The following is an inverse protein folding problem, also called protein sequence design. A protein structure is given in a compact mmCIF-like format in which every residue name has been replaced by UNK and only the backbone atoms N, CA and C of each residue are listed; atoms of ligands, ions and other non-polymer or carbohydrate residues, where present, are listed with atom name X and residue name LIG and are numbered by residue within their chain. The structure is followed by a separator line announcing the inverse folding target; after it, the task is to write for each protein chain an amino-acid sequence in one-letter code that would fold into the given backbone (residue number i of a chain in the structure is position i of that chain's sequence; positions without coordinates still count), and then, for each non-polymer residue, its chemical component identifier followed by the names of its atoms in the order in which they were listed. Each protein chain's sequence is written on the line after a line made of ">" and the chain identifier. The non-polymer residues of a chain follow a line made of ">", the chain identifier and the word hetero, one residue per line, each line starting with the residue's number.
data_IF_997793562059
#
_entry.id   IF_997793562059
#
_cell.length_a   1.000
_cell.length_b   1.000
_cell.length_c   1.000
_cell.angle_alpha   90.00
_cell.angle_beta   90.00
_cell.angle_gamma   90.00
#
_symmetry.space_group_name_H-M   'P 1'
#
loop_
_entity.id
_entity.type
_entity.pdbx_description
1 polymer ?
#
# COMPACT_ATOMS: atom_id res chain seq x y z
N UNK A 1 47.45 34.46 71.48
CA UNK A 1 46.76 34.11 72.12
C UNK A 1 45.27 34.15 71.40
N UNK A 2 44.89 33.27 70.90
CA UNK A 2 43.29 32.87 70.63
C UNK A 2 42.69 33.77 69.51
N UNK A 3 42.51 32.79 68.26
CA UNK A 3 41.32 32.80 67.97
C UNK A 3 40.40 34.08 67.25
N UNK A 4 39.84 33.59 66.10
CA UNK A 4 39.32 32.49 65.50
C UNK A 4 38.02 33.55 63.73
N UNK A 5 38.03 32.97 63.10
CA UNK A 5 37.38 32.43 61.75
C UNK A 5 36.96 33.67 60.74
N UNK A 6 36.62 33.87 59.90
CA UNK A 6 35.59 32.77 58.84
C UNK A 6 35.83 33.47 57.56
N UNK A 7 36.57 32.36 56.67
CA UNK A 7 36.14 31.68 55.58
C UNK A 7 35.21 31.98 54.27
N UNK A 8 35.94 31.97 53.23
CA UNK A 8 35.83 31.64 51.79
C UNK A 8 34.99 32.77 51.24
N UNK A 9 35.27 33.09 49.68
CA UNK A 9 35.59 32.69 48.70
C UNK A 9 36.15 33.19 47.08
N UNK A 10 36.92 32.56 46.88
CA UNK A 10 37.48 32.58 45.77
C UNK A 10 37.42 32.06 44.59
N UNK A 11 36.65 32.75 43.57
CA UNK A 11 36.28 32.01 42.18
C UNK A 11 37.42 31.37 41.14
N UNK A 12 37.11 29.85 41.01
CA UNK A 12 38.03 29.13 40.07
C UNK A 12 37.42 29.38 38.87
N UNK A 13 37.53 30.22 37.41
CA UNK A 13 37.00 30.01 36.09
C UNK A 13 37.92 28.73 35.56
N UNK A 14 36.45 27.98 34.94
CA UNK A 14 36.74 26.65 34.63
C UNK A 14 36.32 27.17 33.46
N UNK A 15 37.06 27.61 31.85
CA UNK A 15 36.77 27.28 30.53
C UNK A 15 36.86 26.07 30.87
N UNK A 16 36.14 25.55 29.68
CA UNK A 16 34.99 23.88 29.46
C UNK A 16 35.21 24.68 28.13
N UNK A 17 36.09 24.45 26.98
CA UNK A 17 35.77 24.20 25.92
C UNK A 17 34.94 22.77 25.86
N UNK A 18 33.79 23.29 25.19
CA UNK A 18 32.85 22.12 24.56
C UNK A 18 32.99 22.45 23.21
N UNK A 19 34.21 21.36 22.63
CA UNK A 19 34.16 21.01 21.59
C UNK A 19 32.53 20.41 21.35
N UNK A 20 31.83 20.93 20.14
CA UNK A 20 30.19 20.13 20.01
C UNK A 20 30.84 18.79 18.74
N UNK A 21 31.00 17.95 19.10
CA UNK A 21 31.06 16.76 18.90
C UNK A 21 29.93 16.50 18.41
N UNK A 22 29.45 16.83 17.32
CA UNK A 22 28.68 16.35 16.41
C UNK A 22 28.10 15.16 16.40
N UNK A 23 27.27 14.62 17.33
CA UNK A 23 27.02 13.38 17.13
C UNK A 23 26.69 13.50 15.73
N UNK A 24 27.07 12.14 14.71
CA UNK A 24 26.71 11.50 13.77
C UNK A 24 25.63 11.04 13.64
N UNK A 25 24.27 11.98 13.31
CA UNK A 25 22.82 11.25 13.34
C UNK A 25 22.88 9.90 12.68
N UNK A 26 23.18 8.61 14.16
CA UNK A 26 22.54 7.33 14.09
C UNK A 26 21.87 7.01 12.89
N UNK A 27 22.27 5.97 11.55
CA UNK A 27 21.35 6.88 10.24
C UNK A 27 20.16 5.83 11.13
N UNK A 28 19.14 6.29 10.37
CA UNK A 28 17.98 6.25 10.96
C UNK A 28 17.72 4.79 10.57
N UNK A 29 17.63 3.78 10.74
CA UNK A 29 17.06 2.51 9.82
C UNK A 29 16.41 2.63 8.76
N UNK A 30 16.66 2.55 7.85
CA UNK A 30 16.04 2.95 6.83
C UNK A 30 14.85 1.59 6.17
N UNK A 31 13.65 1.26 6.21
CA UNK A 31 13.42 -0.17 5.93
C UNK A 31 12.95 -0.34 4.65
N UNK A 32 13.75 -0.87 4.28
CA UNK A 32 13.27 -1.36 2.62
C UNK A 32 12.85 -3.30 2.49
N UNK A 33 11.75 -3.12 2.37
CA UNK A 33 11.48 -4.36 1.49
C UNK A 33 11.36 -4.65 0.38
N UNK A 34 12.02 -5.70 -0.14
CA UNK A 34 12.60 -6.17 -1.96
C UNK A 34 11.12 -7.76 -1.91
N UNK A 35 10.25 -7.43 -2.83
CA UNK A 35 9.66 -8.90 -3.36
C UNK A 35 10.42 -9.01 -4.18
N UNK A 36 9.85 -10.41 -4.14
CA UNK A 36 10.39 -11.28 -5.73
C UNK A 36 9.08 -12.11 -6.49
N UNK A 37 8.75 -11.77 -7.51
CA UNK A 37 7.35 -12.12 -7.75
C UNK A 37 7.49 -12.31 -8.91
N UNK A 38 6.86 -13.82 -9.24
CA UNK A 38 7.39 -14.91 -10.44
C UNK A 38 6.07 -15.31 -10.69
N UNK A 39 5.77 -15.05 -12.18
CA UNK A 39 4.52 -15.09 -12.84
C UNK A 39 4.53 -15.89 -13.68
N UNK A 40 3.99 -17.91 -13.50
CA UNK A 40 3.96 -18.50 -14.60
C UNK A 40 2.50 -18.38 -15.34
N UNK A 41 2.54 -17.92 -16.57
CA UNK A 41 1.02 -17.77 -17.80
C UNK A 41 0.63 -19.38 -18.38
N UNK A 42 0.14 -19.61 -18.39
CA UNK A 42 -0.66 -21.04 -19.53
C UNK A 42 -1.92 -20.31 -20.17
N UNK A 43 -1.92 -20.56 -21.19
CA UNK A 43 -2.75 -20.79 -22.26
C UNK A 43 -2.53 -21.99 -23.44
N UNK A 44 -3.62 -21.61 -24.25
CA UNK A 44 -3.74 -22.46 -25.02
C UNK A 44 -2.53 -22.32 -26.16
N UNK A 45 -2.09 -20.96 -26.16
CA UNK A 45 -0.76 -21.30 -26.98
C UNK A 45 0.74 -21.19 -26.26
N UNK A 46 1.00 -21.56 -24.96
CA UNK A 46 1.80 -22.34 -24.73
C UNK A 46 2.03 -21.45 -23.06
N UNK A 47 3.25 -22.14 -22.18
CA UNK A 47 3.51 -21.35 -21.10
C UNK A 47 4.50 -20.74 -21.08
N UNK A 48 4.70 -19.52 -20.23
CA UNK A 48 5.40 -18.85 -20.14
C UNK A 48 6.01 -18.01 -18.58
N UNK A 49 6.99 -17.58 -18.48
CA UNK A 49 7.47 -17.82 -17.10
C UNK A 49 7.75 -16.30 -16.80
N UNK A 50 7.53 -15.40 -16.19
CA UNK A 50 8.08 -13.57 -16.21
C UNK A 50 8.58 -13.87 -14.35
N UNK A 51 9.99 -13.45 -14.05
CA UNK A 51 9.72 -13.23 -12.55
C UNK A 51 10.82 -11.44 -12.94
N UNK A 52 9.94 -10.65 -12.19
CA UNK A 52 10.37 -9.30 -11.81
C UNK A 52 10.19 -8.99 -10.05
N UNK A 53 11.19 -7.86 -9.80
CA UNK A 53 12.05 -7.56 -8.25
C UNK A 53 10.92 -6.25 -8.36
N UNK A 54 10.17 -6.01 -6.86
CA UNK A 54 9.89 -4.65 -6.64
C UNK A 54 10.34 -4.24 -5.54
N UNK A 55 11.27 -3.28 -5.07
CA UNK A 55 11.86 -2.67 -4.06
C UNK A 55 11.17 -1.37 -3.33
N UNK A 56 10.40 -1.80 -2.31
CA UNK A 56 9.73 -0.86 -1.49
C UNK A 56 10.69 -0.23 -0.35
N UNK A 57 10.73 1.22 -0.45
CA UNK A 57 11.52 1.93 0.76
C UNK A 57 10.43 3.19 1.14
N UNK A 58 10.50 3.47 2.26
CA UNK A 58 9.80 3.97 3.39
C UNK A 58 10.47 5.48 3.86
N UNK A 59 10.21 6.51 4.17
CA UNK A 59 10.47 7.47 5.56
C UNK A 59 10.31 7.00 6.58
N UNK A 60 11.06 7.26 7.81
CA UNK A 60 11.06 6.74 9.08
C UNK A 60 9.48 7.05 9.79
N UNK A 61 8.74 8.09 9.20
CA UNK A 61 7.08 8.06 9.60
C UNK A 61 6.28 7.48 8.95
N UNK A 62 6.54 6.84 7.66
CA UNK A 62 5.78 6.51 7.03
C UNK A 62 4.48 7.21 6.17
N UNK A 63 5.03 8.33 6.30
CA UNK A 63 4.36 9.33 5.35
C UNK A 63 4.81 9.59 3.73
N UNK A 64 6.28 9.03 3.39
CA UNK A 64 6.40 9.00 2.12
C UNK A 64 6.73 7.41 1.84
N UNK A 65 6.24 6.83 0.66
CA UNK A 65 6.33 5.21 -0.06
C UNK A 65 7.20 5.12 -1.28
N UNK A 66 7.91 4.58 -1.58
CA UNK A 66 8.64 4.67 -3.08
C UNK A 66 8.71 2.90 -3.55
N UNK A 67 8.22 2.79 -4.63
CA UNK A 67 8.57 1.24 -5.03
C UNK A 67 8.97 1.46 -6.94
N UNK A 68 9.94 0.58 -6.42
CA UNK A 68 11.17 0.56 -7.79
C UNK A 68 10.44 -1.29 -8.04
N UNK A 69 10.27 -1.04 -9.85
CA UNK A 69 9.95 -2.21 -10.34
C UNK A 69 10.88 -2.66 -11.13
N UNK A 70 11.63 -3.41 -11.21
CA UNK A 70 13.05 -4.52 -11.94
C UNK A 70 12.10 -5.15 -12.50
N UNK A 71 12.81 -5.37 -14.00
CA UNK A 71 12.17 -6.19 -14.59
C UNK A 71 13.34 -6.52 -15.62
N UNK A 72 13.84 -7.87 -16.37
CA UNK A 72 14.62 -7.92 -17.31
C UNK A 72 15.59 -7.52 -17.49
N UNK A 73 16.21 -6.72 -16.29
CA UNK A 73 17.61 -6.53 -15.90
C UNK A 73 17.72 -4.89 -16.13
N UNK A 74 16.55 -4.30 -15.98
CA UNK A 74 16.37 -2.95 -16.21
C UNK A 74 15.05 -2.64 -15.24
N UNK A 75 15.40 -1.38 -14.55
CA UNK A 75 13.74 -0.34 -13.66
C UNK A 75 12.89 -0.48 -14.88
N UNK A 76 11.83 -1.11 -14.76
CA UNK A 76 10.74 -0.87 -16.04
C UNK A 76 9.58 0.23 -15.02
N UNK A 77 9.43 0.40 -13.82
CA UNK A 77 8.91 1.72 -13.35
C UNK A 77 9.49 2.06 -11.71
N UNK A 78 8.98 3.28 -11.95
CA UNK A 78 9.46 3.96 -10.45
C UNK A 78 8.57 4.77 -9.93
N UNK A 79 7.79 4.39 -8.78
CA UNK A 79 6.76 5.79 -8.40
C UNK A 79 6.92 6.07 -6.80
N UNK A 80 6.82 7.41 -6.69
CA UNK A 80 6.61 7.43 -4.87
C UNK A 80 4.93 7.94 -4.80
N UNK A 81 5.03 7.76 -3.72
CA UNK A 81 3.47 8.11 -2.98
C UNK A 81 3.65 8.99 -1.59
N UNK A 82 2.77 9.84 -1.78
CA UNK A 82 2.63 10.44 -0.10
C UNK A 82 1.46 11.36 -0.22
N UNK A 83 1.44 11.32 1.35
CA UNK A 83 0.10 12.20 1.85
C UNK A 83 0.54 13.73 1.71
N UNK A 84 -0.31 15.02 1.52
CA UNK A 84 -0.07 16.24 1.56
C UNK A 84 -1.34 16.74 1.66
N UNK A 85 -0.94 18.05 2.95
CA UNK A 85 -1.74 18.92 2.90
C UNK A 85 -1.53 20.45 1.74
N UNK A 86 -2.60 20.60 1.06
CA UNK A 86 -3.02 21.34 0.17
C UNK A 86 -3.58 22.65 0.23
N UNK A 87 -3.75 23.94 -0.44
CA UNK A 87 -4.49 24.27 -0.06
C UNK A 87 -6.07 24.11 -0.25
N UNK A 88 -6.31 23.08 -1.14
CA UNK A 88 -7.81 22.29 -1.25
C UNK A 88 -7.78 21.54 -0.37
N UNK A 89 -6.84 20.94 0.65
CA UNK A 89 -7.17 20.23 1.56
C UNK A 89 -6.47 18.91 1.69
N UNK A 90 -6.45 17.68 2.05
CA UNK A 90 -5.67 16.40 2.23
C UNK A 90 -5.74 15.62 0.79
N UNK A 91 -4.44 15.57 0.03
CA UNK A 91 -4.54 15.09 -0.99
C UNK A 91 -2.93 13.66 -1.17
N UNK A 92 -3.96 12.93 -1.63
CA UNK A 92 -2.92 11.58 -1.66
C UNK A 92 -2.64 12.03 -3.10
N UNK A 93 -0.90 11.51 -3.47
CA UNK A 93 0.07 11.90 -4.58
C UNK A 93 0.65 10.98 -4.77
N UNK A 94 0.41 10.69 -6.10
CA UNK A 94 1.45 9.69 -6.78
C UNK A 94 2.16 10.07 -7.84
N UNK A 95 3.64 9.98 -7.60
CA UNK A 95 4.44 10.57 -8.64
C UNK A 95 5.53 9.39 -9.07
N UNK A 96 5.60 9.52 -11.04
CA UNK A 96 6.74 8.28 -11.32
C UNK A 96 7.44 9.21 -11.06
N UNK A 97 8.90 8.66 -11.27
CA UNK A 97 10.12 8.51 -11.09
C UNK A 97 10.67 8.21 -12.28
N UNK A 98 12.19 9.09 -12.40
CA UNK A 98 12.70 8.77 -13.55
C UNK A 98 12.45 8.63 -15.11
N UNK A 99 10.92 9.06 -15.26
CA UNK A 99 10.30 9.30 -16.55
C UNK A 99 10.23 10.13 -17.25
N UNK A 100 11.26 11.44 -16.76
CA UNK A 100 11.77 12.66 -17.29
C UNK A 100 10.53 13.61 -17.45
N UNK A 101 9.10 13.05 -17.07
CA UNK A 101 7.87 14.12 -17.05
C UNK A 101 7.35 14.29 -15.99
N UNK A 102 6.99 15.00 -15.07
CA UNK A 102 6.09 15.20 -13.79
C UNK A 102 5.39 14.78 -14.27
N UNK A 103 4.62 13.39 -14.24
CA UNK A 103 3.80 12.85 -14.17
C UNK A 103 3.07 12.64 -12.51
N UNK A 104 2.40 13.71 -11.80
CA UNK A 104 1.51 13.26 -11.01
C UNK A 104 0.08 13.19 -11.00
N UNK A 105 0.01 12.40 -9.92
CA UNK A 105 -1.91 12.23 -10.18
C UNK A 105 -1.97 12.53 -8.56
N UNK A 106 -2.98 12.93 -8.03
CA UNK A 106 -3.37 13.52 -7.09
C UNK A 106 -5.09 13.07 -7.09
N UNK A 107 -5.63 13.01 -5.87
CA UNK A 107 -6.74 12.08 -5.14
C UNK A 107 -7.12 12.69 -3.79
N UNK A 108 -7.67 13.90 -3.80
CA UNK A 108 -8.30 14.38 -2.90
C UNK A 108 -9.03 13.70 -1.54
N UNK A 109 -9.17 13.91 0.13
CA UNK A 109 -9.16 12.84 0.79
C UNK A 109 -10.07 13.92 1.36
N UNK A 110 -11.32 13.59 1.72
CA UNK A 110 -11.66 14.38 3.11
C UNK A 110 -12.72 13.25 3.91
N UNK A 111 -12.76 14.05 4.97
CA UNK A 111 -13.91 13.63 6.66
C UNK A 111 -14.65 13.85 6.56
N UNK A 112 -15.47 12.82 6.75
CA UNK A 112 -17.15 13.35 7.34
C UNK A 112 -17.44 13.28 8.39
N UNK A 113 -17.56 13.82 10.21
CA UNK A 113 -17.22 13.49 11.02
C UNK A 113 -18.79 12.76 11.76
N UNK A 114 -19.83 13.32 11.18
CA UNK A 114 -21.22 13.00 11.47
C UNK A 114 -21.58 12.10 11.24
N UNK A 115 -20.82 11.36 9.70
CA UNK A 115 -21.66 10.14 9.14
C UNK A 115 -20.36 9.05 9.31
N UNK A 116 -19.00 9.38 9.92
CA UNK A 116 -18.02 8.33 9.85
C UNK A 116 -17.81 8.10 8.33
N UNK A 117 -17.71 9.14 7.42
CA UNK A 117 -17.49 8.79 6.07
C UNK A 117 -15.87 9.33 5.20
N UNK A 118 -15.19 8.38 4.92
CA UNK A 118 -13.90 9.32 4.04
C UNK A 118 -14.48 9.17 2.67
N UNK A 119 -14.09 10.59 2.21
CA UNK A 119 -14.62 10.82 0.69
C UNK A 119 -13.11 10.52 -0.07
N UNK A 120 -13.35 10.32 -1.03
CA UNK A 120 -11.88 9.40 -2.37
C UNK A 120 -12.34 10.56 -3.11
N UNK A 121 -11.50 11.07 -3.72
CA UNK A 121 -11.80 12.39 -4.80
C UNK A 121 -12.92 12.96 -5.17
N UNK A 122 -13.63 13.17 -6.16
CA UNK A 122 -14.71 13.59 -6.10
C UNK A 122 -16.21 13.30 -5.81
N UNK A 123 -16.46 11.74 -5.69
CA UNK A 123 -17.71 11.29 -5.71
C UNK A 123 -17.46 9.86 -4.52
N UNK A 124 -16.73 9.08 -4.28
CA UNK A 124 -16.30 7.88 -3.79
C UNK A 124 -16.30 8.17 -2.55
N UNK A 125 -16.89 7.37 -1.46
CA UNK A 125 -17.41 7.47 -0.29
C UNK A 125 -17.40 6.27 0.48
N UNK A 126 -16.26 6.11 1.83
CA UNK A 126 -16.36 5.20 2.05
C UNK A 126 -16.87 5.16 3.28
N UNK A 127 -17.78 4.22 4.37
CA UNK A 127 -18.52 4.97 5.62
C UNK A 127 -17.79 3.56 6.28
N UNK A 128 -17.12 4.34 7.18
CA UNK A 128 -16.52 3.19 8.17
C UNK A 128 -17.81 3.10 9.84
N UNK A 129 -16.94 2.27 10.42
CA UNK A 129 -17.21 2.33 11.52
C UNK A 129 -16.30 3.14 12.68
N UNK A 130 -17.57 3.69 13.36
CA UNK A 130 -16.88 4.63 14.11
C UNK A 130 -15.51 4.63 15.09
N UNK A 131 -15.12 3.82 15.36
CA UNK A 131 -14.02 3.23 16.17
C UNK A 131 -12.73 3.56 14.59
N UNK A 132 -13.14 2.59 13.63
CA UNK A 132 -12.05 2.51 12.63
C UNK A 132 -12.25 4.08 12.10
N UNK A 133 -13.27 4.90 11.40
CA UNK A 133 -13.07 6.22 11.48
C UNK A 133 -11.98 6.98 11.98
N UNK A 134 -12.10 7.20 13.82
CA UNK A 134 -11.73 7.84 14.45
C UNK A 134 -9.88 7.66 13.86
N UNK A 135 -9.76 6.11 14.14
CA UNK A 135 -7.75 5.56 13.75
C UNK A 135 -7.94 6.06 12.81
N UNK A 136 -8.38 5.71 11.37
CA UNK A 136 -8.23 6.05 10.04
C UNK A 136 -8.14 7.41 9.42
N UNK A 137 -8.54 8.19 10.04
CA UNK A 137 -8.81 9.68 10.18
C UNK A 137 -7.30 10.23 11.18
N UNK A 138 -7.18 9.33 12.45
CA UNK A 138 -5.87 10.13 12.83
C UNK A 138 -4.40 9.81 11.96
N UNK A 139 -4.45 7.92 11.55
CA UNK A 139 -3.45 7.58 10.88
C UNK A 139 -3.21 8.24 9.63
N UNK A 140 -3.92 9.20 8.57
CA UNK A 140 -4.18 9.44 7.25
C UNK A 140 -3.96 10.99 7.25
N UNK A 141 -4.87 11.81 8.60
CA UNK A 141 -5.13 13.02 7.94
C UNK A 141 -3.92 13.90 9.21
N UNK A 142 -3.60 13.37 10.08
CA UNK A 142 -2.92 13.89 11.30
C UNK A 142 -1.04 13.02 11.43
N UNK A 143 -1.03 12.09 10.87
CA UNK A 143 -0.40 11.06 11.13
C UNK A 143 0.52 10.67 8.94
N UNK A 144 -0.11 11.26 8.14
CA UNK A 144 -0.04 11.37 6.82
C UNK A 144 0.47 10.04 6.41
N UNK A 145 -0.23 8.90 7.24
CA UNK A 145 0.39 7.10 6.77
C UNK A 145 -0.07 6.54 5.34
N UNK A 146 0.60 6.43 4.72
CA UNK A 146 0.47 6.37 2.82
C UNK A 146 -0.52 4.62 2.92
N UNK A 147 0.33 3.78 3.94
CA UNK A 147 -0.05 2.53 4.00
C UNK A 147 -1.75 2.28 4.58
N UNK A 148 -2.04 3.21 5.48
CA UNK A 148 -3.72 3.23 5.89
C UNK A 148 -4.35 3.23 5.06
N UNK A 149 -4.07 4.38 4.10
CA UNK A 149 -4.92 4.92 3.04
C UNK A 149 -4.91 3.65 2.20
N UNK A 150 -3.80 3.35 1.59
CA UNK A 150 -3.89 2.34 0.93
C UNK A 150 -4.56 0.70 1.02
N UNK A 151 -4.31 0.65 2.40
CA UNK A 151 -5.40 -0.37 3.14
C UNK A 151 -6.41 -0.32 3.38
N UNK A 152 -7.38 0.79 3.24
CA UNK A 152 -8.63 1.29 3.12
C UNK A 152 -9.59 1.03 1.43
N UNK A 153 -7.99 0.88 0.95
CA UNK A 153 -8.12 0.93 -0.35
C UNK A 153 -8.14 -0.39 -1.19
N UNK A 154 -7.47 -1.53 -0.44
CA UNK A 154 -6.95 -2.45 -0.89
C UNK A 154 -7.62 -3.54 -1.62
N UNK A 155 -9.12 -3.47 -1.49
CA UNK A 155 -10.14 -4.53 -2.63
C UNK A 155 -10.06 -3.66 -4.27
N UNK A 156 -9.52 -2.73 -4.39
CA UNK A 156 -8.97 -2.02 -5.39
C UNK A 156 -10.58 -1.62 -6.39
N UNK A 157 -11.54 -1.46 -6.11
CA UNK A 157 -12.48 -1.37 -6.71
C UNK A 157 -13.13 -0.33 -7.55
N UNK A 158 -11.88 0.79 -7.30
CA UNK A 158 -11.84 2.38 -8.20
C UNK A 158 -10.84 2.27 -8.46
N UNK A 159 -10.73 3.42 -9.69
CA UNK A 159 -9.38 3.72 -10.31
C UNK A 159 -8.26 4.23 -9.55
N UNK A 160 -8.16 3.79 -8.69
CA UNK A 160 -7.05 3.97 -7.14
C UNK A 160 -5.15 4.26 -7.95
N UNK A 161 -4.60 4.80 -7.74
CA UNK A 161 -3.14 4.89 -8.48
C UNK A 161 -2.20 4.12 -7.16
N UNK A 162 -2.29 3.18 -6.60
CA UNK A 162 -2.04 1.97 -5.78
C UNK A 162 -1.95 0.72 -6.30
N UNK A 163 -2.17 0.37 -7.22
CA UNK A 163 -1.20 -1.17 -7.61
C UNK A 163 -0.24 -1.31 -6.77
N UNK A 164 0.60 -1.04 -7.17
CA UNK A 164 1.82 -1.39 -6.51
C UNK A 164 1.96 -1.52 -5.17
N UNK A 165 1.09 -0.51 -4.23
CA UNK A 165 1.24 -0.71 -3.15
C UNK A 165 0.39 -2.03 -2.09
N UNK A 166 -0.57 -2.30 -3.60
CA UNK A 166 -1.11 -3.31 -2.95
C UNK A 166 -0.18 -4.60 -2.62
N UNK A 167 0.41 -5.13 -3.48
CA UNK A 167 1.42 -6.36 -3.14
C UNK A 167 1.70 -5.98 -2.08
N UNK A 168 2.77 -4.72 -1.49
CA UNK A 168 3.03 -4.97 -0.01
C UNK A 168 2.21 -5.10 0.91
N UNK A 169 0.85 -4.70 1.02
CA UNK A 169 -0.21 -4.47 2.43
C UNK A 169 -0.67 -6.16 1.96
N UNK A 170 -0.61 -6.88 1.35
CA UNK A 170 -0.95 -8.14 1.16
C UNK A 170 0.21 -8.99 1.74
N UNK A 171 1.40 -8.96 1.49
CA UNK A 171 2.67 -9.86 2.08
C UNK A 171 2.88 -9.18 3.65
N UNK A 172 2.27 -8.06 4.10
CA UNK A 172 2.51 -7.58 5.28
C UNK A 172 1.83 -7.62 6.12
N UNK A 173 0.37 -7.53 5.66
CA UNK A 173 -0.75 -7.70 6.59
C UNK A 173 -0.80 -9.35 7.05
N UNK A 174 -0.31 -9.39 8.50
CA UNK A 174 0.02 -10.84 9.09
C UNK A 174 -2.42 -11.02 9.30
N UNK A 175 -2.84 -10.03 9.87
CA UNK A 175 -4.40 -10.43 10.01
C UNK A 175 -5.00 -9.00 9.62
N UNK A 176 -6.50 -9.45 8.79
CA UNK A 176 -7.45 -8.31 8.33
C UNK A 176 -8.22 -8.64 9.42
N UNK A 177 -8.13 -8.30 10.53
CA UNK A 177 -8.68 -8.40 11.88
C UNK A 177 -9.40 -7.43 11.85
N UNK A 178 -11.04 -7.17 12.64
CA UNK A 178 -11.60 -6.07 13.09
C UNK A 178 -12.41 -5.35 11.50
N UNK A 179 -13.74 -4.78 12.40
CA UNK A 179 -14.20 -3.83 11.59
C UNK A 179 -13.96 -2.85 10.78
N UNK A 180 -14.12 -2.70 9.43
CA UNK A 180 -13.43 -1.53 8.97
C UNK A 180 -14.53 -0.66 8.54
N UNK A 181 -14.62 -1.30 7.01
CA UNK A 181 -15.28 -0.58 6.28
C UNK A 181 -17.24 -1.19 6.64
N UNK A 182 -18.15 -0.48 6.93
CA UNK A 182 -19.26 -0.56 6.42
C UNK A 182 -20.13 -0.95 5.37
N UNK A 183 -19.62 -0.25 4.42
CA UNK A 183 -20.08 -0.04 3.02
C UNK A 183 -19.49 1.41 2.33
N UNK A 184 -19.72 1.09 0.98
CA UNK A 184 -19.08 2.40 -0.04
C UNK A 184 -19.97 2.50 -1.17
N UNK A 185 -19.57 3.15 -1.83
CA UNK A 185 -19.90 3.73 -2.58
C UNK A 185 -18.68 4.58 -4.26
N UNK A 186 -18.65 3.73 -5.01
CA UNK A 186 -17.47 3.41 -5.90
C UNK A 186 -17.81 3.58 -7.30
N UNK A 187 -17.02 4.92 -8.08
CA UNK A 187 -17.34 5.40 -9.41
C UNK A 187 -16.04 4.99 -9.88
N UNK A 188 -16.45 4.63 -11.26
CA UNK A 188 -15.56 4.05 -12.36
C UNK A 188 -15.56 4.45 -13.15
N UNK A 189 -14.55 4.68 -13.93
CA UNK A 189 -14.96 5.47 -15.98
C UNK A 189 -14.90 3.80 -16.50
N UNK A 190 -15.92 3.90 -17.24
CA UNK A 190 -15.57 3.24 -18.58
C UNK A 190 -15.04 3.52 -19.65
N UNK A 191 -13.82 2.46 -19.73
CA UNK A 191 -12.34 2.04 -20.49
C UNK A 191 -13.43 2.70 -22.19
N UNK A 192 -14.64 2.67 -22.54
CA UNK A 192 -15.43 2.88 -23.74
C UNK A 192 -15.96 4.05 -24.18
N UNK A 193 -16.49 4.86 -22.96
CA UNK A 193 -17.32 5.87 -22.86
C UNK A 193 -16.33 7.13 -22.22
N UNK A 194 -15.69 8.16 -23.07
CA UNK A 194 -14.98 8.98 -22.43
C UNK A 194 -15.65 9.83 -21.34
N UNK A 195 -17.03 9.74 -20.94
CA UNK A 195 -17.75 10.17 -19.92
C UNK A 195 -18.64 9.43 -19.21
N UNK A 196 -18.72 8.44 -19.52
CA UNK A 196 -19.82 7.30 -18.23
C UNK A 196 -19.09 6.71 -17.50
N UNK A 197 -19.91 6.96 -16.04
CA UNK A 197 -19.08 6.58 -14.84
C UNK A 197 -20.08 5.58 -14.30
N UNK A 198 -19.75 4.52 -14.22
CA UNK A 198 -20.71 3.18 -13.36
C UNK A 198 -20.70 3.44 -12.21
N UNK A 199 -21.29 3.38 -10.93
CA UNK A 199 -21.43 3.24 -10.01
C UNK A 199 -21.94 2.00 -8.90
N UNK A 200 -21.10 1.67 -8.00
CA UNK A 200 -20.58 0.47 -7.58
C UNK A 200 -21.05 0.87 -6.24
N UNK A 201 -22.30 -0.08 -5.15
CA UNK A 201 -22.99 -0.21 -4.48
C UNK A 201 -21.93 -1.47 -3.47
N UNK A 202 -20.77 -1.12 -2.64
CA UNK A 202 -20.09 -1.84 -2.24
C UNK A 202 -20.79 -2.41 -0.86
N UNK A 203 -20.75 -3.57 -0.58
CA UNK A 203 -21.15 -4.54 1.05
C UNK A 203 -20.57 -5.08 1.78
N UNK A 204 -19.85 -4.73 2.48
CA UNK A 204 -19.17 -5.53 3.86
C UNK A 204 -19.57 -6.70 4.79
N UNK A 205 -19.15 -7.88 4.96
CA UNK A 205 -19.93 -8.81 5.53
C UNK A 205 -18.72 -9.30 6.59
N UNK A 206 -18.95 -9.65 8.01
CA UNK A 206 -18.45 -9.73 8.75
C UNK A 206 -18.79 -10.38 10.01
N UNK A 207 -17.85 -11.29 10.37
CA UNK A 207 -18.68 -12.66 11.34
C UNK A 207 -18.75 -11.50 12.72
N UNK A 208 -19.00 -12.34 13.91
CA UNK A 208 -19.40 -11.54 15.40
C UNK A 208 -17.90 -10.92 15.96
N UNK A 209 -16.83 -11.87 15.33
CA UNK A 209 -15.31 -11.33 16.02
C UNK A 209 -15.12 -9.75 15.35
N UNK A 210 -15.66 -9.49 14.13
CA UNK A 210 -15.09 -8.54 13.42
C UNK A 210 -14.54 -8.97 12.15
N UNK A 211 -14.20 -10.66 12.30
CA UNK A 211 -13.39 -10.95 10.74
C UNK A 211 -13.66 -10.39 9.63
N UNK A 212 -13.46 -10.15 8.48
CA UNK A 212 -13.93 -9.50 7.26
C UNK A 212 -14.42 -11.32 6.97
N UNK A 213 -15.81 -11.61 5.87
CA UNK A 213 -16.20 -12.85 5.83
C UNK A 213 -16.38 -12.66 3.72
N UNK A 214 -16.86 -11.46 3.53
CA UNK A 214 -16.45 -10.43 2.29
C UNK A 214 -16.83 -9.34 2.23
N UNK A 215 -16.83 -9.19 0.61
CA UNK A 215 -16.94 -7.44 -0.08
C UNK A 215 -17.66 -7.76 -1.23
N UNK A 216 -18.95 -7.29 -1.49
CA UNK A 216 -19.24 -7.41 -2.95
C UNK A 216 -19.73 -5.81 -3.19
N UNK A 217 -19.31 -5.51 -5.11
CA UNK A 217 -19.22 -4.37 -5.25
C UNK A 217 -20.36 -4.42 -6.26
N UNK A 218 -21.45 -4.17 -6.86
CA UNK A 218 -22.79 -4.28 -7.53
C UNK A 218 -23.31 -3.10 -8.03
N UNK A 219 -24.41 -3.26 -8.97
CA UNK A 219 -25.41 -2.00 -9.74
C UNK A 219 -26.46 -2.85 -10.06
N UNK A 220 -27.11 -2.25 -10.66
CA UNK A 220 -28.49 -3.16 -10.96
C UNK A 220 -28.42 -4.25 -12.18
N UNK A 221 -27.30 -4.38 -12.55
CA UNK A 221 -27.23 -4.84 -13.97
C UNK A 221 -25.88 -6.14 -13.95
N UNK A 222 -24.89 -5.65 -12.79
CA UNK A 222 -23.74 -6.85 -12.67
C UNK A 222 -23.47 -6.90 -11.76
N UNK A 223 -22.21 -7.34 -11.14
CA UNK A 223 -21.20 -7.50 -9.83
C UNK A 223 -19.87 -7.01 -10.46
N UNK A 224 -19.15 -5.99 -10.19
CA UNK A 224 -17.75 -5.43 -10.68
C UNK A 224 -17.04 -6.41 -9.84
N UNK A 225 -17.15 -6.62 -8.78
CA UNK A 225 -16.10 -7.22 -8.01
C UNK A 225 -16.92 -7.90 -6.51
N UNK A 226 -16.27 -9.34 -6.32
CA UNK A 226 -16.86 -9.93 -5.03
C UNK A 226 -15.62 -10.75 -4.62
N UNK A 227 -15.42 -10.64 -3.20
CA UNK A 227 -14.55 -11.45 -2.14
C UNK A 227 -15.28 -12.22 -1.23
N UNK A 228 -14.43 -13.47 -0.54
CA UNK A 228 -14.78 -14.12 0.16
C UNK A 228 -13.66 -14.59 0.38
N UNK A 229 -13.82 -14.84 2.04
CA UNK A 229 -12.85 -15.40 3.03
C UNK A 229 -12.97 -16.17 4.13
N UNK A 230 -12.44 -17.42 3.91
CA UNK A 230 -12.28 -18.30 4.76
C UNK A 230 -11.55 -18.74 5.80
N UNK A 231 -11.68 -18.98 7.07
CA UNK A 231 -10.58 -18.65 8.24
C UNK A 231 -10.47 -20.39 8.70
N UNK A 232 -9.56 -20.78 8.31
CA UNK A 232 -9.25 -22.25 8.87
C UNK A 232 -8.17 -21.83 9.61
N UNK A 233 -7.89 -22.73 10.77
CA UNK A 233 -6.72 -22.76 11.88
C UNK A 233 -5.29 -22.98 10.96
N UNK A 234 -5.13 -22.72 10.64
CA UNK A 234 -3.56 -22.96 9.32
C UNK A 234 -3.37 -21.98 8.16
N UNK A 235 -4.73 -21.57 7.78
CA UNK A 235 -4.32 -20.65 6.62
C UNK A 235 -5.95 -20.18 6.23
N UNK A 236 -5.79 -18.94 5.35
CA UNK A 236 -6.87 -17.91 5.31
C UNK A 236 -7.27 -18.00 3.73
N UNK A 237 -7.91 -18.97 3.02
CA UNK A 237 -8.35 -18.63 1.96
C UNK A 237 -9.59 -18.05 1.19
N UNK A 238 -8.97 -17.26 0.77
CA UNK A 238 -9.33 -15.79 -0.47
C UNK A 238 -9.72 -15.92 -1.77
N UNK A 239 -11.00 -15.93 -1.89
CA UNK A 239 -11.34 -16.34 -3.06
C UNK A 239 -11.87 -14.60 -3.74
N UNK A 240 -11.70 -14.24 -4.95
CA UNK A 240 -12.42 -13.20 -5.57
C UNK A 240 -12.82 -12.94 -7.16
N UNK A 241 -13.99 -12.52 -7.58
CA UNK A 241 -14.56 -12.50 -8.90
C UNK A 241 -14.47 -10.73 -9.35
N UNK A 242 -13.87 -10.93 -10.20
CA UNK A 242 -13.30 -8.98 -10.72
C UNK A 242 -13.91 -8.78 -12.25
N UNK A 243 -14.89 -8.11 -12.75
CA UNK A 243 -15.62 -7.83 -14.23
C UNK A 243 -14.95 -6.80 -14.51
N UNK A 244 -14.25 -6.55 -15.21
CA UNK A 244 -13.75 -4.87 -16.04
C UNK A 244 -14.50 -5.01 -17.64
N UNK A 245 -15.76 -4.52 -16.94
CA UNK A 245 -16.56 -3.91 -18.52
C UNK A 245 -17.46 -5.03 -19.24
N UNK A 246 -17.18 -6.55 -18.72
CA UNK A 246 -17.66 -7.54 -19.19
C UNK A 246 -16.00 -8.33 -20.31
N UNK A 247 -15.09 -7.59 -20.49
CA UNK A 247 -14.02 -7.65 -21.06
C UNK A 247 -13.17 -8.57 -20.64
N UNK A 248 -12.60 -8.48 -19.37
CA UNK A 248 -11.91 -9.15 -18.80
C UNK A 248 -12.28 -9.62 -17.18
N UNK A 249 -12.54 -11.47 -17.29
CA UNK A 249 -13.40 -11.60 -15.98
C UNK A 249 -11.81 -12.32 -15.43
N UNK A 250 -11.44 -11.92 -14.02
CA UNK A 250 -10.45 -12.31 -13.29
C UNK A 250 -10.91 -13.13 -12.10
N UNK A 251 -11.03 -14.32 -11.91
CA UNK A 251 -11.46 -15.24 -11.02
C UNK A 251 -9.99 -15.50 -9.74
N UNK A 252 -9.47 -15.23 -9.20
CA UNK A 252 -8.25 -15.67 -8.02
C UNK A 252 -8.52 -16.55 -7.30
N UNK A 253 -8.31 -17.35 -6.97
CA UNK A 253 -8.01 -18.33 -5.49
C UNK A 253 -6.56 -17.85 -5.03
N UNK A 254 -6.58 -17.65 -3.35
CA UNK A 254 -5.23 -17.26 -3.06
C UNK A 254 -5.30 -18.13 -1.66
N UNK A 255 -4.39 -18.73 -1.08
CA UNK A 255 -4.19 -19.24 0.25
C UNK A 255 -3.08 -19.16 1.31
N UNK A 256 -3.41 -18.67 1.99
CA UNK A 256 -2.33 -17.60 2.98
C UNK A 256 -2.11 -18.50 4.10
N UNK A 257 -1.02 -19.28 3.99
CA UNK A 257 -0.69 -20.25 5.02
C UNK A 257 0.24 -19.35 6.38
N UNK A 258 -1.11 -19.28 7.52
CA UNK A 258 -0.07 -18.21 8.64
C UNK A 258 0.78 -19.14 9.20
N UNK A 259 1.60 -20.29 9.25
CA UNK A 259 2.98 -21.13 9.65
C UNK A 259 3.98 -19.98 8.54
N UNK A 260 3.70 -19.67 7.38
CA UNK A 260 4.86 -19.20 6.58
C UNK A 260 4.79 -17.91 6.27
N UNK A 261 5.19 -16.33 6.81
CA UNK A 261 5.02 -15.50 6.98
C UNK A 261 5.60 -15.19 5.69
N UNK A 262 5.76 -14.05 4.72
CA UNK A 262 6.65 -13.32 3.90
C UNK A 262 6.75 -14.01 2.10
N UNK A 263 5.92 -15.18 2.32
CA UNK A 263 5.39 -15.95 0.71
C UNK A 263 4.16 -16.04 0.95
N UNK A 264 3.28 -15.67 -0.57
CA UNK A 264 2.06 -15.43 -1.03
C UNK A 264 1.84 -16.56 -2.20
N UNK A 265 1.05 -17.04 -1.86
CA UNK A 265 0.30 -17.92 -3.48
C UNK A 265 -0.98 -17.50 -3.93
N UNK A 266 -0.71 -17.37 -5.44
CA UNK A 266 -2.54 -17.68 -5.81
C UNK A 266 -2.29 -18.02 -7.22
N UNK A 267 -3.63 -18.11 -7.86
CA UNK A 267 -3.89 -18.85 -9.02
C UNK A 267 -4.75 -17.79 -9.16
N UNK A 268 -4.87 -16.99 -10.93
CA UNK A 268 -5.82 -16.45 -11.26
C UNK A 268 -6.19 -16.80 -12.76
N UNK A 269 -7.13 -17.10 -12.82
CA UNK A 269 -8.13 -17.35 -14.43
C UNK A 269 -8.81 -16.69 -14.80
N UNK A 270 -8.11 -15.78 -15.82
CA UNK A 270 -8.39 -14.29 -16.79
C UNK A 270 -9.45 -14.72 -17.88
N UNK A 271 -10.26 -14.68 -18.22
CA UNK A 271 -10.90 -14.94 -19.20
C UNK A 271 -11.45 -13.40 -20.01
N UNK A 272 -10.47 -13.06 -21.09
CA UNK A 272 -10.40 -12.17 -22.18
C UNK A 272 -11.87 -12.61 -23.34
N UNK A 273 -12.82 -12.14 -22.88
CA UNK A 273 -14.34 -12.18 -23.45
C UNK A 273 -14.48 -11.54 -25.22
N UNK A 274 -13.81 -10.85 -25.08
CA UNK A 274 -13.59 -9.95 -27.16
C UNK A 274 -12.59 -11.24 -27.81
N UNK A 275 -11.86 -11.55 -27.18
CA UNK A 275 -10.88 -12.56 -27.72
C UNK A 275 -11.07 -14.22 -27.45
N UNK A 276 -11.98 -14.29 -26.75
CA UNK A 276 -12.32 -15.49 -26.55
C UNK A 276 -11.18 -16.76 -25.92
N UNK A 277 -10.38 -15.78 -25.02
CA UNK A 277 -9.19 -16.84 -24.73
C UNK A 277 -9.17 -16.86 -23.12
N UNK A 278 -8.97 -17.72 -22.47
CA UNK A 278 -8.81 -18.12 -21.11
C UNK A 278 -7.07 -18.69 -20.84
N UNK A 279 -6.48 -17.86 -19.71
CA UNK A 279 -5.33 -17.70 -19.38
C UNK A 279 -5.29 -18.05 -18.22
N UNK A 280 -4.46 -18.74 -17.33
CA UNK A 280 -4.10 -19.21 -16.22
C UNK A 280 -2.82 -18.93 -16.00
N UNK A 281 -2.90 -17.66 -14.73
CA UNK A 281 -1.58 -17.28 -13.95
C UNK A 281 -1.41 -18.12 -12.82
N UNK A 282 -0.60 -18.38 -12.25
CA UNK A 282 -0.03 -19.31 -11.23
C UNK A 282 1.31 -17.62 -10.80
N UNK A 283 0.71 -17.04 -9.52
CA UNK A 283 1.74 -16.20 -9.30
C UNK A 283 2.27 -16.69 -7.40
N UNK A 284 3.85 -16.48 -7.37
CA UNK A 284 4.16 -16.59 -6.32
C UNK A 284 5.34 -15.56 -5.83
N UNK A 285 4.88 -14.93 -4.72
CA UNK A 285 5.75 -13.55 -3.94
C UNK A 285 6.16 -14.06 -2.75
N UNK A 286 7.66 -13.64 -2.72
CA UNK A 286 8.35 -13.83 -1.72
C UNK A 286 9.24 -12.60 -1.08
N UNK A 287 9.01 -12.31 0.10
CA UNK A 287 8.99 -10.67 0.75
C UNK A 287 10.68 -11.27 1.27
N UNK A 288 11.55 -9.85 1.49
CA UNK A 288 13.03 -9.92 1.95
C UNK A 288 13.22 -9.11 2.48
N UNK A 289 13.29 -8.85 3.61
CA UNK A 289 13.66 -7.49 4.69
C UNK A 289 15.47 -7.27 3.95
N UNK A 290 15.32 -5.73 3.69
CA UNK A 290 16.80 -5.13 2.96
C UNK A 290 17.27 -3.80 3.94
N UNK A 291 18.54 -4.04 4.88
CA UNK A 291 18.94 -3.02 5.11
C UNK A 291 19.95 -2.27 4.69
N UNK A 292 20.25 -2.32 3.32
CA UNK A 292 21.06 -1.92 2.49
C UNK A 292 20.91 -0.44 2.05
N UNK A 293 19.49 -0.34 2.33
CA UNK A 293 18.76 1.13 2.09
C UNK A 293 19.11 2.53 2.47
N UNK A 294 19.38 3.05 2.24
CA UNK A 294 20.56 4.95 2.80
C UNK A 294 19.30 5.59 2.68
N UNK A 295 18.46 5.65 2.03
CA UNK A 295 17.62 7.15 1.34
C UNK A 295 16.03 6.12 1.13
N UNK A 296 15.19 6.79 1.92
CA UNK A 296 13.44 6.68 1.83
C UNK A 296 13.25 6.83 -0.02
N UNK A 297 13.69 8.15 -0.65
CA UNK A 297 14.16 8.16 -2.56
C UNK A 297 15.39 7.86 -2.57
N UNK A 298 15.14 7.25 -3.36
CA UNK A 298 16.46 6.41 -4.23
C UNK A 298 16.51 7.21 -5.65
N UNK A 299 17.80 7.84 -6.28
CA UNK A 299 18.20 7.84 -7.46
C UNK A 299 18.06 6.47 -8.42
N UNK A 300 17.86 6.71 -9.87
CA UNK A 300 17.67 5.37 -10.54
C UNK A 300 19.27 4.95 -10.68
N UNK A 301 20.38 5.30 -9.97
CA UNK A 301 21.61 4.62 -10.04
C UNK A 301 21.79 4.05 -8.77
N UNK A 302 21.18 4.67 -7.59
CA UNK A 302 21.07 3.83 -6.36
C UNK A 302 20.27 2.64 -6.45
N UNK A 303 19.74 2.94 -7.34
CA UNK A 303 18.74 1.37 -7.42
C UNK A 303 18.90 0.16 -7.99
N UNK A 304 19.65 1.49 -9.03
CA UNK A 304 20.54 0.17 -10.08
C UNK A 304 21.76 -0.73 -9.40
N UNK A 305 22.30 0.02 -8.68
CA UNK A 305 23.83 -0.87 -8.06
C UNK A 305 23.17 -1.68 -6.93
N UNK A 306 22.14 -1.80 -5.90
CA UNK A 306 21.39 -2.71 -5.34
C UNK A 306 21.19 -3.70 -6.28
N UNK A 307 20.80 -3.60 -7.23
CA UNK A 307 20.46 -4.76 -8.25
C UNK A 307 21.40 -5.43 -8.79
N UNK A 308 22.60 -4.87 -9.05
CA UNK A 308 24.20 -5.60 -9.51
C UNK A 308 25.14 -6.15 -8.70
N UNK A 309 25.01 -5.50 -7.89
CA UNK A 309 25.93 -6.49 -6.49
C UNK A 309 25.37 -7.74 -6.17
N UNK A 310 24.60 -8.63 -6.61
CA UNK A 310 23.67 -9.50 -6.47
C UNK A 310 23.74 -10.41 -7.86
#
# INVERSE_FOLDING_TARGET
>A
MIRILNITTISLLFVSSWAMQMNKDSAVAINGTLLTKTVKSTSSAGSETSTSKILYTSSASGDQYFAYTFANGAISDAIGYRLANTPAGLSFISERLFSGQHEADSIHIAFDDAQCVVRIGKTDQYMLFPASYSQFKQEVNVRHKVLSLAGLLEDNIGDYPIEDLLQLIMVSSKEKTNFKTRQAQVNTLRSQSDDTRDNWSCRYAYDKAGKMLSVRAFNKEEVRFSKTLTYNPKNLVLKSHRNIEDRQITERTMVIDSQKPGKLRWTDKVIETGKNLETTLATEISKRETNFVQKARMSQMEVLNLFKTK
#
